data_IF_832253754224
#
_entry.id   IF_832253754224
#
_cell.length_a   1.000
_cell.length_b   1.000
_cell.length_c   1.000
_cell.angle_alpha   90.00
_cell.angle_beta   90.00
_cell.angle_gamma   90.00
#
_symmetry.space_group_name_H-M   'P 1'
#
loop_
_entity.id
_entity.type
_entity.pdbx_description
1 polymer ?
#
# COMPACT_ATOMS: atom_id res chain seq x y z
N UNK A 1 28.68 14.32 -24.28
CA UNK A 1 29.21 13.68 -23.13
C UNK A 1 28.07 12.67 -22.87
N UNK A 2 28.26 11.08 -22.96
CA UNK A 2 27.29 10.11 -22.54
C UNK A 2 27.11 10.22 -21.10
N UNK A 3 26.29 10.71 -20.63
CA UNK A 3 25.90 10.54 -19.00
C UNK A 3 25.16 9.22 -19.11
N UNK A 4 26.31 8.15 -18.15
CA UNK A 4 26.15 6.65 -18.13
C UNK A 4 25.03 6.97 -17.40
N UNK A 5 23.90 5.98 -17.90
CA UNK A 5 23.18 6.26 -17.00
C UNK A 5 23.79 5.19 -15.62
N UNK A 6 23.28 6.02 -14.48
CA UNK A 6 24.22 5.32 -13.01
C UNK A 6 22.81 3.51 -13.17
N UNK A 7 24.36 2.49 -12.51
CA UNK A 7 23.92 1.18 -12.34
C UNK A 7 22.51 1.11 -11.81
N UNK A 8 21.90 -0.04 -12.44
CA UNK A 8 20.29 -0.10 -12.04
C UNK A 8 19.74 -0.28 -10.61
N UNK A 9 21.11 -1.01 -10.21
CA UNK A 9 20.67 -0.68 -8.58
C UNK A 9 20.67 0.53 -7.87
N UNK A 10 21.20 1.31 -8.34
CA UNK A 10 21.51 2.62 -7.76
C UNK A 10 20.15 3.49 -8.21
N UNK A 11 19.21 2.93 -9.47
CA UNK A 11 18.53 3.99 -9.89
C UNK A 11 17.31 3.68 -8.86
N UNK A 12 17.27 2.82 -8.36
CA UNK A 12 15.60 2.56 -7.42
C UNK A 12 16.20 2.22 -6.02
N UNK A 13 17.52 2.95 -5.75
CA UNK A 13 18.04 3.29 -3.75
C UNK A 13 16.63 3.65 -3.11
N UNK A 14 16.16 4.60 -3.50
CA UNK A 14 15.13 5.37 -2.54
C UNK A 14 13.73 4.14 -2.67
N UNK A 15 13.99 3.33 -3.41
CA UNK A 15 12.56 2.36 -3.35
C UNK A 15 12.86 1.21 -2.63
N UNK A 16 14.02 0.19 -2.60
CA UNK A 16 14.23 -0.29 -1.32
C UNK A 16 14.73 -0.46 -0.08
N UNK A 17 15.63 1.13 -0.21
CA UNK A 17 15.79 1.51 1.41
C UNK A 17 14.96 1.71 2.50
N UNK A 18 13.70 2.02 2.16
CA UNK A 18 12.52 1.64 2.95
C UNK A 18 11.83 0.41 3.72
N UNK A 19 12.14 -0.37 2.83
CA UNK A 19 11.84 -2.11 2.76
C UNK A 19 13.01 -2.80 3.71
N UNK A 20 14.60 -2.06 3.44
CA UNK A 20 15.96 -2.41 3.96
C UNK A 20 15.27 -1.79 5.80
N UNK A 21 14.80 -0.47 5.93
CA UNK A 21 14.65 0.10 7.16
C UNK A 21 13.72 -0.70 8.03
N UNK A 22 12.43 -0.91 7.30
CA UNK A 22 11.22 -1.66 8.03
C UNK A 22 11.80 -2.71 8.35
N UNK A 23 12.80 -3.94 7.71
CA UNK A 23 13.16 -4.76 8.15
C UNK A 23 13.87 -5.03 9.43
N UNK A 24 14.67 -3.72 9.65
CA UNK A 24 15.90 -3.22 10.50
C UNK A 24 14.88 -3.31 11.89
N UNK A 25 14.25 -2.30 11.52
CA UNK A 25 13.15 -1.56 12.68
C UNK A 25 12.53 -3.00 13.14
N UNK A 26 12.05 -3.86 12.55
CA UNK A 26 10.91 -5.00 13.38
C UNK A 26 11.82 -5.81 13.84
N UNK A 27 13.54 -6.50 13.62
CA UNK A 27 14.19 -7.13 14.27
C UNK A 27 14.94 -6.35 15.36
N UNK A 28 14.94 -5.31 15.48
CA UNK A 28 15.92 -4.72 16.31
C UNK A 28 15.11 -4.10 17.54
N UNK A 29 14.13 -3.83 17.15
CA UNK A 29 13.04 -2.61 18.28
C UNK A 29 11.77 -3.91 18.95
N UNK A 30 12.53 -4.11 19.75
CA UNK A 30 11.21 -4.61 20.19
C UNK A 30 9.71 -4.38 20.41
N UNK A 31 9.71 -3.11 20.89
CA UNK A 31 8.37 -2.09 20.88
C UNK A 31 8.60 -1.40 19.88
N UNK A 32 8.38 -0.93 18.68
CA UNK A 32 7.81 0.12 17.48
C UNK A 32 7.21 1.09 17.47
N UNK A 33 6.00 0.23 18.45
CA UNK A 33 4.69 0.90 18.20
C UNK A 33 5.05 1.76 19.82
N UNK A 34 5.89 2.01 20.67
CA UNK A 34 6.44 2.69 21.70
C UNK A 34 7.30 4.08 21.04
N UNK A 35 7.83 3.47 19.90
CA UNK A 35 8.84 4.82 19.37
C UNK A 35 7.88 5.61 18.39
N UNK A 36 6.52 6.02 17.99
CA UNK A 36 5.89 6.59 17.01
C UNK A 36 6.57 7.61 16.41
N UNK A 37 7.07 8.76 17.09
CA UNK A 37 8.36 9.99 16.56
C UNK A 37 9.34 9.36 15.98
N UNK A 38 10.34 8.57 16.60
CA UNK A 38 11.13 8.47 15.49
C UNK A 38 10.74 7.17 14.47
N UNK A 39 9.70 6.91 14.65
CA UNK A 39 9.80 5.71 13.07
C UNK A 39 8.87 6.63 11.98
N UNK A 40 8.45 7.08 12.50
CA UNK A 40 7.77 9.01 11.34
C UNK A 40 8.87 9.56 10.90
N UNK A 41 9.93 9.94 11.88
CA UNK A 41 11.32 10.66 11.78
C UNK A 41 12.20 9.35 10.65
N UNK A 42 12.26 8.36 10.61
CA UNK A 42 13.20 7.28 10.06
C UNK A 42 13.17 7.28 8.48
N UNK A 43 12.11 8.08 8.39
CA UNK A 43 12.40 8.33 6.49
C UNK A 43 13.36 9.46 6.33
N UNK A 44 13.57 10.18 7.43
CA UNK A 44 15.23 11.66 7.24
C UNK A 44 16.12 10.58 7.00
N UNK A 45 16.60 9.82 7.71
CA UNK A 45 18.07 8.48 7.48
C UNK A 45 17.71 8.27 6.41
N UNK A 46 16.85 6.92 6.13
CA UNK A 46 16.64 6.66 4.51
C UNK A 46 16.17 7.17 3.68
N UNK A 47 16.27 8.55 3.51
CA UNK A 47 16.47 9.46 2.31
C UNK A 47 17.98 9.99 2.13
N UNK A 48 18.27 10.44 3.08
CA UNK A 48 19.80 10.57 3.19
C UNK A 48 20.69 9.65 3.03
N UNK A 49 20.59 8.57 2.99
CA UNK A 49 21.48 7.36 2.86
C UNK A 49 21.37 7.19 1.27
N UNK A 50 19.90 7.21 1.17
CA UNK A 50 19.74 7.15 -0.52
C UNK A 50 20.06 8.17 -1.31
N UNK A 51 19.88 9.16 -0.88
CA UNK A 51 20.31 10.69 -1.94
C UNK A 51 22.50 11.00 -2.04
N UNK A 52 22.83 10.15 -1.10
CA UNK A 52 24.27 9.76 -1.09
C UNK A 52 24.67 9.25 -2.31
N UNK A 53 24.11 8.20 -3.06
CA UNK A 53 24.44 7.39 -3.77
C UNK A 53 23.45 7.69 -5.10
N UNK A 54 22.08 8.19 -5.09
CA UNK A 54 21.79 8.55 -6.18
C UNK A 54 21.93 10.04 -6.48
N UNK A 55 21.95 10.17 -7.91
CA UNK A 55 22.40 11.69 -8.69
C UNK A 55 21.30 12.23 -8.72
N UNK A 56 21.53 13.96 -8.03
CA UNK A 56 20.76 14.60 -7.86
C UNK A 56 19.91 14.85 -9.38
N UNK A 57 21.09 15.10 -10.37
CA UNK A 57 21.20 15.86 -11.59
C UNK A 57 20.11 14.69 -12.71
N UNK A 58 19.90 13.79 -12.16
CA UNK A 58 19.02 12.65 -13.16
C UNK A 58 18.00 13.39 -14.38
N UNK A 59 18.14 12.83 -15.43
CA UNK A 59 17.36 13.32 -16.50
C UNK A 59 15.90 13.27 -15.67
N UNK A 60 14.93 13.99 -15.98
CA UNK A 60 13.36 13.75 -16.12
C UNK A 60 12.87 12.35 -17.26
N UNK A 61 12.07 11.71 -16.19
CA UNK A 61 11.51 10.29 -16.47
C UNK A 61 11.09 10.21 -18.18
N UNK A 62 11.15 9.55 -18.74
CA UNK A 62 11.02 9.15 -20.13
C UNK A 62 8.98 8.92 -20.12
N UNK A 63 8.66 8.55 -20.94
CA UNK A 63 7.53 8.43 -21.12
C UNK A 63 6.71 7.29 -20.84
N UNK A 64 7.62 6.17 -20.84
CA UNK A 64 7.74 4.76 -20.72
C UNK A 64 7.76 4.80 -19.13
N UNK A 65 8.66 5.53 -18.60
CA UNK A 65 9.09 5.82 -17.07
C UNK A 65 7.30 5.53 -16.42
N UNK A 66 6.87 6.84 -16.85
CA UNK A 66 6.17 7.25 -16.80
C UNK A 66 4.53 6.17 -16.71
N UNK A 67 4.49 5.24 -17.11
CA UNK A 67 3.87 4.04 -17.34
C UNK A 67 3.86 3.93 -15.51
N UNK A 68 2.35 3.39 -15.09
CA UNK A 68 2.12 2.78 -13.85
C UNK A 68 2.93 1.87 -13.62
N UNK A 69 3.04 1.21 -12.79
CA UNK A 69 3.28 0.31 -12.28
C UNK A 69 2.43 -1.08 -12.17
N UNK A 70 1.61 -0.47 -12.13
CA UNK A 70 0.51 -2.11 -11.95
C UNK A 70 0.04 -1.90 -13.31
N UNK A 71 0.19 -1.42 -14.24
CA UNK A 71 0.03 -1.28 -15.95
C UNK A 71 1.14 -1.92 -16.66
N UNK A 72 2.18 -1.81 -16.10
CA UNK A 72 3.88 -2.61 -16.66
C UNK A 72 3.96 -3.90 -17.02
N UNK A 73 3.04 -4.67 -16.40
CA UNK A 73 2.65 -6.03 -16.01
C UNK A 73 1.31 -6.42 -15.23
N UNK A 74 0.68 -7.47 -15.77
CA UNK A 74 -0.73 -7.99 -15.17
C UNK A 74 -0.03 -8.76 -13.81
N UNK A 75 0.91 -8.77 -13.45
CA UNK A 75 1.52 -9.64 -12.77
C UNK A 75 1.75 -8.65 -11.57
N UNK A 76 1.72 -7.69 -11.47
CA UNK A 76 2.36 -6.35 -10.93
C UNK A 76 0.52 -6.23 -10.04
N UNK A 77 -0.09 -5.89 -11.14
CA UNK A 77 -1.68 -5.47 -10.92
C UNK A 77 -2.27 -6.62 -10.17
N UNK A 78 -1.92 -7.89 -10.13
CA UNK A 78 -2.55 -8.82 -9.69
C UNK A 78 -2.18 -8.84 -8.15
N UNK A 79 -0.70 -9.24 -7.90
CA UNK A 79 0.22 -8.89 -6.41
C UNK A 79 -0.36 -7.55 -5.39
N UNK A 80 -0.30 -6.21 -6.12
CA UNK A 80 -0.89 -5.20 -5.50
C UNK A 80 -2.81 -5.26 -5.30
N UNK A 81 -3.40 -6.03 -5.77
CA UNK A 81 -4.69 -6.16 -5.56
C UNK A 81 -4.75 -7.18 -4.54
N UNK A 82 -3.69 -8.05 -4.51
CA UNK A 82 -3.67 -8.89 -3.29
C UNK A 82 -3.56 -8.18 -2.03
N UNK A 83 -2.69 -7.56 -2.38
CA UNK A 83 -2.19 -6.71 -0.71
C UNK A 83 -3.41 -6.01 -0.25
N UNK A 84 -4.43 -5.70 -1.16
CA UNK A 84 -5.59 -5.18 -0.47
C UNK A 84 -5.96 -5.73 0.24
N UNK A 85 -6.71 -6.77 -0.28
CA UNK A 85 -7.61 -7.56 0.34
C UNK A 85 -7.11 -8.27 1.89
N UNK A 86 -5.58 -8.65 1.90
CA UNK A 86 -5.14 -8.52 3.82
C UNK A 86 -4.98 -7.34 4.49
N UNK A 87 -4.51 -6.51 3.36
CA UNK A 87 -4.23 -5.24 5.00
C UNK A 87 -5.79 -4.72 5.49
N UNK A 88 -6.96 -4.86 4.15
CA UNK A 88 -8.05 -4.84 4.77
C UNK A 88 -9.05 -5.80 5.76
N UNK A 89 -8.29 -6.95 6.00
CA UNK A 89 -8.32 -7.80 6.39
C UNK A 89 -9.58 -8.98 6.11
N UNK A 90 -10.09 -9.01 5.13
CA UNK A 90 -11.36 -9.40 4.35
C UNK A 90 -10.10 -10.82 4.20
N UNK A 91 -10.94 -12.13 4.37
CA UNK A 91 -10.42 -13.36 3.81
C UNK A 91 -10.71 -13.68 2.65
N UNK A 92 -9.74 -14.03 1.96
CA UNK A 92 -9.41 -14.63 0.51
C UNK A 92 -9.85 -15.22 0.48
N UNK A 93 -10.78 -14.74 -1.18
CA UNK A 93 -11.64 -15.85 -1.79
C UNK A 93 -11.01 -15.73 -3.08
N UNK A 94 -10.78 -16.70 -4.00
CA UNK A 94 -10.25 -16.54 -5.00
C UNK A 94 -11.18 -15.62 -6.08
N UNK A 95 -12.17 -16.28 -6.01
CA UNK A 95 -13.84 -15.80 -7.00
C UNK A 95 -13.78 -14.42 -6.91
N UNK A 96 -14.38 -13.39 -6.12
CA UNK A 96 -13.81 -12.24 -5.24
C UNK A 96 -13.03 -11.69 -6.33
N UNK A 97 -11.48 -12.16 -5.77
CA UNK A 97 -10.26 -11.61 -6.19
C UNK A 97 -10.01 -11.34 -7.78
N UNK A 98 -10.77 -12.66 -8.74
CA UNK A 98 -10.75 -12.40 -9.70
C UNK A 98 -11.58 -11.65 -10.67
N UNK A 99 -13.10 -11.58 -9.71
CA UNK A 99 -13.78 -10.66 -10.23
C UNK A 99 -13.25 -8.92 -9.95
N UNK A 100 -12.79 -8.74 -8.87
CA UNK A 100 -11.90 -7.42 -8.49
C UNK A 100 -10.62 -7.25 -9.61
N UNK A 101 -9.68 -7.98 -9.72
CA UNK A 101 -8.69 -8.15 -10.98
C UNK A 101 -9.41 -7.50 -12.43
N UNK A 102 -10.55 -8.47 -12.29
CA UNK A 102 -11.36 -7.50 -13.97
C UNK A 102 -11.74 -6.60 -13.71
N UNK A 103 -12.31 -6.53 -13.00
CA UNK A 103 -12.78 -4.93 -12.62
C UNK A 103 -12.00 -3.70 -12.60
N UNK A 104 -10.39 -4.51 -12.19
CA UNK A 104 -9.58 -3.32 -12.47
C UNK A 104 -8.98 -3.10 -13.51
N UNK A 105 -9.22 -3.14 -14.90
CA UNK A 105 -8.76 -3.03 -15.85
C UNK A 105 -9.87 -2.14 -16.80
N UNK A 106 -11.17 -1.85 -16.19
CA UNK A 106 -12.18 -1.22 -16.36
C UNK A 106 -12.31 -0.08 -15.96
N UNK A 107 -12.22 0.19 -14.84
CA UNK A 107 -12.23 0.58 -13.43
C UNK A 107 -11.78 2.48 -13.77
N UNK A 108 -10.64 1.84 -14.49
CA UNK A 108 -9.33 3.12 -14.20
C UNK A 108 -10.23 3.95 -15.99
N UNK A 109 -10.72 3.70 -16.51
CA UNK A 109 -11.14 3.95 -18.10
C UNK A 109 -12.40 4.95 -17.55
N UNK A 110 -13.41 4.60 -16.51
CA UNK A 110 -14.63 4.84 -15.78
C UNK A 110 -14.08 5.77 -14.76
N UNK A 111 -13.35 5.72 -14.38
CA UNK A 111 -13.04 6.98 -13.25
C UNK A 111 -12.17 7.86 -13.67
N UNK A 112 -11.89 7.92 -15.01
CA UNK A 112 -11.26 9.29 -15.84
C UNK A 112 -9.73 9.59 -15.74
N UNK A 113 -9.10 8.18 -15.80
CA UNK A 113 -7.53 7.98 -15.66
C UNK A 113 -6.92 8.66 -16.77
N UNK A 114 -5.88 9.35 -16.58
CA UNK A 114 -4.92 9.54 -18.12
C UNK A 114 -4.61 8.57 -18.68
N UNK A 115 -4.60 8.87 -19.63
CA UNK A 115 -3.85 8.29 -21.40
C UNK A 115 -2.37 8.70 -20.63
N UNK A 116 -1.73 7.26 -21.02
CA UNK A 116 -0.02 7.30 -21.13
C UNK A 116 0.52 8.38 -22.14
N UNK A 117 1.28 8.92 -21.33
CA UNK A 117 2.77 9.72 -21.71
C UNK A 117 2.29 11.34 -21.12
N UNK A 118 0.90 11.56 -20.50
CA UNK A 118 1.03 12.78 -19.77
C UNK A 118 1.38 13.35 -18.69
N UNK A 119 2.02 14.47 -18.29
CA UNK A 119 2.14 14.57 -17.14
C UNK A 119 1.80 14.13 -15.62
N UNK A 120 2.88 13.08 -14.79
CA UNK A 120 2.47 12.78 -13.54
C UNK A 120 1.95 13.96 -13.01
N UNK A 121 0.53 13.75 -12.85
CA UNK A 121 -0.21 14.25 -11.50
C UNK A 121 -0.66 12.98 -10.87
N UNK A 122 -0.73 13.08 -9.16
CA UNK A 122 -0.84 12.19 -8.57
C UNK A 122 -2.59 11.78 -8.69
N UNK A 123 -2.88 10.18 -9.17
CA UNK A 123 -3.68 9.61 -9.46
C UNK A 123 -4.85 9.46 -8.22
N UNK A 124 -3.88 9.06 -7.25
CA UNK A 124 -4.57 8.75 -6.12
C UNK A 124 -6.00 9.74 -5.36
N UNK A 125 -5.42 11.05 -5.44
CA UNK A 125 -6.21 12.08 -4.67
C UNK A 125 -7.65 11.96 -5.96
N UNK A 126 -7.66 11.84 -7.21
CA UNK A 126 -8.87 11.78 -7.73
C UNK A 126 -9.63 10.35 -7.33
N UNK A 127 -8.89 9.65 -7.71
CA UNK A 127 -9.56 8.33 -6.87
C UNK A 127 -9.65 8.29 -5.48
N UNK A 128 -9.39 9.14 -4.26
CA UNK A 128 -9.75 9.41 -2.91
C UNK A 128 -11.52 10.13 -2.90
N UNK A 129 -11.44 11.16 -4.26
CA UNK A 129 -12.11 11.89 -3.75
C UNK A 129 -13.49 11.36 -4.59
N UNK A 130 -13.48 10.16 -5.96
CA UNK A 130 -14.23 9.55 -5.94
C UNK A 130 -14.73 8.33 -5.02
N UNK A 131 -13.95 7.79 -4.13
CA UNK A 131 -14.45 6.96 -3.00
C UNK A 131 -15.19 7.65 -1.69
N UNK A 132 -14.73 9.10 -1.68
CA UNK A 132 -15.79 9.72 -0.52
C UNK A 132 -17.05 9.59 -1.41
N UNK A 133 -17.20 10.00 -2.40
CA UNK A 133 -17.90 10.02 -3.54
C UNK A 133 -18.97 9.31 -3.35
N UNK A 134 -18.66 8.20 -3.34
CA UNK A 134 -19.16 6.72 -3.70
C UNK A 134 -20.02 6.29 -1.82
N UNK A 135 -18.71 6.51 -0.89
CA UNK A 135 -19.12 5.91 0.49
C UNK A 135 -20.17 7.18 0.65
N UNK A 136 -20.35 8.50 0.78
CA UNK A 136 -21.40 9.17 0.42
C UNK A 136 -22.84 8.53 0.24
N UNK A 137 -22.77 8.31 -1.24
CA UNK A 137 -24.08 7.65 -1.47
C UNK A 137 -24.16 6.13 -1.11
N UNK A 138 -23.41 5.57 -0.63
CA UNK A 138 -23.68 4.36 0.51
C UNK A 138 -24.25 4.77 1.80
N UNK A 139 -24.05 5.77 2.06
CA UNK A 139 -24.48 6.50 3.74
C UNK A 139 -26.42 7.27 3.22
N UNK A 140 -26.34 7.40 1.90
CA UNK A 140 -27.58 7.84 1.43
C UNK A 140 -28.73 6.92 0.97
N UNK A 141 -27.95 6.12 0.29
CA UNK A 141 -29.12 4.89 -0.03
C UNK A 141 -29.51 4.17 1.19
N UNK A 142 -30.53 3.50 1.67
CA UNK A 142 -30.96 2.67 2.53
C UNK A 142 -30.81 1.81 2.03
N UNK A 143 -31.04 0.52 2.89
CA UNK A 143 -30.60 -1.10 2.78
C UNK A 143 -31.79 -1.17 2.06
N UNK A 144 -33.33 -0.59 2.41
CA UNK A 144 -34.37 -1.11 1.66
C UNK A 144 -34.50 -0.98 -0.02
N UNK A 145 -33.66 -0.39 -0.50
CA UNK A 145 -33.25 -0.04 -1.73
C UNK A 145 -32.57 -1.61 -2.12
N UNK A 146 -32.54 -2.86 -2.14
CA UNK A 146 -31.97 -3.33 -2.41
C UNK A 146 -30.99 -3.65 -3.66
N UNK A 147 -31.47 -3.53 -4.75
CA UNK A 147 -30.45 -3.16 -6.05
C UNK A 147 -30.50 -2.30 -6.04
N UNK A 148 -30.12 -0.81 -5.53
CA UNK A 148 -29.63 0.30 -5.74
C UNK A 148 -28.50 0.23 -4.43
N UNK A 149 -28.96 -0.02 -3.12
CA UNK A 149 -27.86 -0.65 -2.38
C UNK A 149 -26.73 -1.46 -3.09
N UNK A 150 -26.92 -2.75 -3.92
CA UNK A 150 -25.57 -3.54 -3.98
C UNK A 150 -25.20 -2.76 -4.85
N UNK A 151 -26.12 -2.44 -5.98
CA UNK A 151 -25.21 -1.23 -7.06
C UNK A 151 -24.08 -0.72 -6.87
N UNK A 152 -24.50 0.40 -5.74
CA UNK A 152 -23.61 1.26 -5.17
C UNK A 152 -22.27 0.56 -4.07
N UNK A 153 -23.00 -0.35 -3.45
CA UNK A 153 -21.39 -1.06 -2.33
C UNK A 153 -20.64 -1.91 -3.38
N UNK A 154 -21.13 -1.90 -4.80
CA UNK A 154 -20.05 -2.83 -5.58
C UNK A 154 -19.08 -1.98 -6.78
N UNK A 155 -19.65 -0.37 -6.94
CA UNK A 155 -19.46 0.87 -7.23
C UNK A 155 -18.37 1.10 -5.83
N UNK A 156 -18.46 1.49 -4.39
CA UNK A 156 -17.65 1.75 -3.90
C UNK A 156 -16.29 0.77 -3.21
N UNK A 157 -16.66 -0.62 -3.55
CA UNK A 157 -15.49 -1.16 -3.85
C UNK A 157 -15.04 -1.31 -4.68
N UNK A 158 -15.11 -1.02 -6.15
CA UNK A 158 -14.74 -1.22 -7.21
C UNK A 158 -13.59 0.07 -6.88
N UNK A 159 -14.16 1.36 -6.23
CA UNK A 159 -13.37 2.86 -6.65
C UNK A 159 -12.60 2.40 -5.48
N UNK A 160 -12.68 1.74 -4.20
CA UNK A 160 -12.02 1.91 -3.24
C UNK A 160 -10.29 1.05 -3.97
N UNK A 161 -10.26 0.22 -4.60
CA UNK A 161 -9.45 -0.68 -5.05
C UNK A 161 -8.68 -0.14 -6.09
N UNK A 162 -9.27 0.86 -6.96
CA UNK A 162 -8.70 2.07 -7.99
C UNK A 162 -7.83 2.58 -7.12
N UNK A 163 -8.59 3.41 -6.06
CA UNK A 163 -7.78 4.31 -5.28
C UNK A 163 -6.74 3.52 -4.74
N UNK A 164 -6.50 2.14 -4.26
CA UNK A 164 -5.39 1.51 -3.71
C UNK A 164 -4.48 1.13 -4.79
N UNK A 165 -4.47 1.01 -5.79
CA UNK A 165 -3.58 1.11 -6.79
C UNK A 165 -3.56 1.89 -7.43
N UNK A 166 -3.63 2.55 -7.63
CA UNK A 166 -3.58 4.30 -7.75
C UNK A 166 -2.00 4.37 -6.79
N UNK A 167 -2.85 4.46 -5.51
CA UNK A 167 -1.85 5.15 -4.23
C UNK A 167 -0.74 4.15 -4.11
N UNK A 168 -0.58 2.87 -4.74
CA UNK A 168 1.14 2.16 -4.74
C UNK A 168 1.61 2.64 -6.15
N UNK A 169 0.92 3.33 -7.20
CA UNK A 169 1.39 3.07 -8.21
C UNK A 169 2.81 5.17 -8.25
N UNK A 170 1.60 5.87 -6.55
CA UNK A 170 2.20 6.72 -7.06
C UNK A 170 3.04 6.73 -5.96
N UNK A 171 3.39 5.88 -5.18
CA UNK A 171 4.04 5.85 -3.94
C UNK A 171 5.66 5.44 -4.68
N UNK A 172 5.80 4.09 -5.52
CA UNK A 172 6.64 3.44 -6.54
C UNK A 172 7.17 4.66 -7.18
N UNK A 173 5.97 5.61 -8.01
CA UNK A 173 6.09 6.77 -8.41
C UNK A 173 7.17 8.08 -7.99
N UNK A 174 7.00 8.22 -6.90
CA UNK A 174 7.62 9.15 -6.15
C UNK A 174 9.32 8.65 -5.79
N UNK A 175 9.73 7.02 -5.51
CA UNK A 175 10.33 6.51 -5.46
C UNK A 175 11.02 6.11 -6.03
N UNK A 176 10.73 5.92 -7.41
CA UNK A 176 11.82 5.46 -8.49
C UNK A 176 12.05 6.41 -9.05
N UNK A 177 11.61 7.50 -9.39
CA UNK A 177 11.91 8.96 -10.15
C UNK A 177 12.07 9.71 -9.22
N UNK A 178 12.20 10.00 -8.32
CA UNK A 178 12.68 10.91 -6.67
C UNK A 178 13.29 12.84 -7.60
N UNK A 179 12.36 13.38 -7.65
CA UNK A 179 12.87 14.65 -8.54
C UNK A 179 13.61 15.75 -7.30
N UNK A 180 14.83 14.99 -6.97
CA UNK A 180 15.71 15.63 -6.08
C UNK A 180 16.32 16.66 -6.40
N UNK A 181 16.35 17.25 -7.42
CA UNK A 181 16.32 18.83 -7.77
C UNK A 181 15.31 19.75 -7.13
N UNK A 182 14.60 19.30 -6.33
CA UNK A 182 13.48 20.40 -6.26
C UNK A 182 13.20 20.11 -4.52
N UNK A 183 13.51 21.64 -3.73
CA UNK A 183 13.01 20.91 -2.08
C UNK A 183 11.48 20.16 -1.97
N UNK A 184 10.35 20.75 -2.98
CA UNK A 184 8.95 19.63 -3.08
C UNK A 184 9.40 18.55 -2.96
N UNK A 185 9.99 17.86 -4.05
CA UNK A 185 10.54 17.20 -4.59
C UNK A 185 10.94 16.01 -3.01
N UNK A 186 11.96 16.66 -2.56
CA UNK A 186 12.70 16.41 -1.53
C UNK A 186 12.26 15.95 -0.25
N UNK A 187 11.31 16.67 0.13
CA UNK A 187 10.08 16.67 1.15
C UNK A 187 9.41 15.23 0.48
N UNK A 188 9.14 15.31 -0.60
CA UNK A 188 7.90 14.39 -1.24
C UNK A 188 8.26 13.11 -0.88
N UNK A 189 9.50 13.01 -1.16
CA UNK A 189 10.10 11.25 -0.82
C UNK A 189 10.96 11.18 0.80
N UNK A 190 10.95 12.28 1.79
CA UNK A 190 10.56 11.73 2.87
C UNK A 190 9.79 11.38 3.52
N UNK A 191 8.61 12.44 2.95
CA UNK A 191 7.34 12.08 3.60
C UNK A 191 6.43 10.35 3.05
N UNK A 192 6.91 10.20 1.93
CA UNK A 192 6.73 8.64 1.67
C UNK A 192 6.94 7.56 2.08
N UNK A 193 8.57 7.48 1.93
CA UNK A 193 9.55 7.04 2.80
C UNK A 193 8.94 7.00 4.15
N UNK A 194 8.64 7.57 5.17
CA UNK A 194 8.39 7.93 6.51
C UNK A 194 6.55 7.32 6.78
N UNK A 195 5.41 7.48 5.77
CA UNK A 195 4.16 7.03 5.37
C UNK A 195 4.64 5.47 5.41
N UNK A 196 5.73 4.94 4.58
CA UNK A 196 5.80 3.82 4.00
C UNK A 196 6.53 2.76 5.10
N UNK A 197 7.42 3.26 6.34
CA UNK A 197 7.51 2.50 6.58
C UNK A 197 6.97 2.53 7.92
N UNK A 198 6.43 3.87 8.67
CA UNK A 198 5.01 3.95 10.08
C UNK A 198 4.24 2.96 9.35
N UNK A 199 3.66 3.21 8.43
CA UNK A 199 2.35 1.93 8.53
C UNK A 199 2.71 0.68 8.38
N UNK A 200 3.49 0.46 7.41
CA UNK A 200 3.98 -0.87 7.68
C UNK A 200 4.75 -1.92 8.73
N UNK A 201 5.83 -1.45 9.43
CA UNK A 201 5.68 -1.78 10.74
C UNK A 201 4.23 -1.22 12.07
N UNK A 202 3.96 -0.51 11.58
CA UNK A 202 2.83 -0.87 12.71
C UNK A 202 1.79 -1.73 12.47
N UNK A 203 1.49 -1.93 11.13
CA UNK A 203 0.41 -3.15 10.60
C UNK A 203 1.38 -4.20 11.33
N UNK A 204 2.84 -4.15 10.58
CA UNK A 204 3.16 -5.85 11.01
C UNK A 204 3.12 -6.04 12.20
N UNK A 205 3.32 -4.83 13.21
CA UNK A 205 3.32 -5.65 14.99
C UNK A 205 1.96 -5.75 15.44
N UNK A 206 1.00 -4.65 15.07
CA UNK A 206 -0.46 -4.86 15.02
C UNK A 206 -0.99 -6.57 14.72
N UNK A 207 -0.45 -7.13 13.58
CA UNK A 207 -0.63 -8.27 13.02
C UNK A 207 -0.54 -9.51 13.56
N UNK A 208 1.11 -9.19 14.53
CA UNK A 208 1.66 -10.04 15.12
C UNK A 208 1.08 -10.14 16.66
N UNK A 209 0.94 -9.20 17.15
CA UNK A 209 0.36 -8.54 18.16
C UNK A 209 -1.41 -9.64 18.32
N UNK A 210 -2.13 -9.55 17.21
CA UNK A 210 -3.38 -10.09 16.99
C UNK A 210 -3.35 -11.84 17.02
N UNK A 211 -2.42 -12.54 16.40
CA UNK A 211 -1.80 -13.88 15.71
C UNK A 211 -1.22 -14.45 16.93
N UNK A 212 -0.75 -13.45 17.86
CA UNK A 212 -0.19 -13.99 19.47
C UNK A 212 -1.00 -14.66 19.99
N UNK A 213 -2.76 -13.25 20.58
CA UNK A 213 -3.56 -13.59 21.32
C UNK A 213 -4.53 -14.84 20.81
N UNK A 214 -4.89 -14.72 19.14
CA UNK A 214 -5.48 -15.65 19.14
C UNK A 214 -4.75 -17.87 19.24
N UNK A 215 -3.27 -17.43 19.12
CA UNK A 215 -2.51 -18.42 19.80
C UNK A 215 -3.25 -18.65 20.78
N UNK A 216 -2.91 -18.06 21.95
CA UNK A 216 -3.09 -17.74 23.78
C UNK A 216 -4.37 -18.18 24.00
N UNK A 217 -5.92 -17.76 23.01
CA UNK A 217 -6.90 -18.31 23.35
C UNK A 217 -7.49 -19.54 22.79
N UNK A 218 -6.76 -20.03 22.03
CA UNK A 218 -7.07 -21.17 21.16
C UNK A 218 -6.27 -22.10 22.42
N UNK A 219 -5.06 -21.91 22.84
CA UNK A 219 -4.01 -23.02 23.50
C UNK A 219 -5.66 -23.01 25.23
N UNK A 220 -5.72 -21.83 25.70
CA UNK A 220 -6.06 -22.18 27.05
C UNK A 220 -8.03 -22.40 26.61
N UNK A 221 -8.44 -23.13 25.80
CA UNK A 221 -9.81 -23.24 25.56
C UNK A 221 -9.43 -24.88 25.33
N UNK A 222 -8.16 -25.18 24.70
CA UNK A 222 -7.75 -26.49 24.64
C UNK A 222 -7.34 -27.27 26.17
N UNK A 223 -6.92 -26.33 26.77
CA UNK A 223 -6.59 -26.85 27.78
C UNK A 223 -7.78 -26.46 28.82
N UNK A 224 -8.42 -26.10 29.12
CA UNK A 224 -9.77 -26.16 29.66
C UNK A 224 -10.78 -27.33 28.78
N UNK A 225 -11.01 -27.92 27.85
CA UNK A 225 -11.77 -28.77 27.46
C UNK A 225 -10.63 -30.16 27.69
N UNK A 226 -9.24 -30.12 27.79
CA UNK A 226 -9.10 -30.97 28.63
C UNK A 226 -8.97 -31.37 30.00
N UNK A 227 -8.96 -30.67 30.44
CA UNK A 227 -9.53 -30.05 32.08
C UNK A 227 -11.06 -31.18 32.29
N UNK A 228 -11.84 -30.28 31.32
CA UNK A 228 -13.33 -30.85 31.57
C UNK A 228 -13.45 -32.29 31.57
N UNK A 229 -12.71 -32.85 30.08
CA UNK A 229 -12.79 -34.50 29.96
C UNK A 229 -11.86 -35.40 31.01
N UNK A 230 -11.13 -34.97 31.90
CA UNK A 230 -10.18 -35.43 32.43
C UNK A 230 -10.85 -35.44 33.96
N UNK A 231 -11.93 -34.22 33.99
CA UNK A 231 -12.40 -34.29 35.78
C UNK A 231 -13.52 -33.93 35.64
N UNK A 232 -13.93 -33.52 34.86
CA UNK A 232 -15.98 -33.94 34.57
C UNK A 232 -16.59 -34.64 34.84
N UNK A 233 -16.18 -36.20 34.64
CA UNK A 233 -16.40 -36.92 35.30
C UNK A 233 -16.54 -37.70 36.46
N UNK A 234 -17.25 -36.86 37.32
CA UNK A 234 -17.81 -37.63 38.43
C UNK A 234 -19.60 -37.07 38.41
#
# INVERSE_FOLDING_TARGET
MDATQPPAWRAYVHLYLPILSIIFILCTIDNPFAHRLPLLLSGFPTYVLGSLVYPSSRPAPTPEQCIRFTRKNHLYRALVLFTYGRIMGSPFRLNYYAFDLLLSYVAGELIGERNVGNPRRSEFFVHVLWACGSGLMFTLVPPSWSMLWFLVGLIDRTVWRASWLALVDDIIGVLAYPPLGTQKGKAAVILVQSAVIAVTVLYACFSFAMAREQIVNAQGQQLDHLEDMLFGAN
#
